data_IF_673305590807
#
_entry.id   IF_673305590807
#
_cell.length_a   1.000
_cell.length_b   1.000
_cell.length_c   1.000
_cell.angle_alpha   90.00
_cell.angle_beta   90.00
_cell.angle_gamma   90.00
#
_symmetry.space_group_name_H-M   'P 1'
#
loop_
_entity.id
_entity.type
_entity.pdbx_description
1 polymer ?
#
# COMPACT_ATOMS: atom_id res chain seq x y z
N UNK A 1 -4.30 -29.90 9.06
CA UNK A 1 -4.33 -28.40 9.24
C UNK A 1 -4.41 -27.21 7.95
N UNK A 2 -5.40 -26.13 8.32
CA UNK A 2 -5.41 -25.43 7.18
C UNK A 2 -3.59 -24.12 7.33
N UNK A 3 -3.26 -24.63 6.58
CA UNK A 3 -2.30 -23.30 5.89
C UNK A 3 -1.98 -22.23 4.91
N UNK A 4 -1.38 -21.05 5.72
CA UNK A 4 -1.74 -19.59 5.11
C UNK A 4 -0.36 -19.18 4.56
N UNK A 5 -0.54 -19.34 3.28
CA UNK A 5 0.79 -18.42 2.88
C UNK A 5 -0.03 -16.67 2.55
N UNK A 6 1.14 -15.72 2.41
CA UNK A 6 0.86 -14.08 2.68
C UNK A 6 1.99 -13.52 2.51
N UNK A 7 1.80 -12.78 1.02
CA UNK A 7 2.57 -11.92 0.55
C UNK A 7 2.16 -10.96 0.72
N UNK A 8 3.63 -9.94 0.81
CA UNK A 8 3.21 -8.32 0.37
C UNK A 8 3.25 -8.54 -1.00
N UNK A 9 3.00 -7.30 -1.35
CA UNK A 9 2.32 -7.17 -2.82
C UNK A 9 3.62 -6.17 -3.55
N UNK A 10 3.72 -5.10 -3.34
CA UNK A 10 5.07 -4.14 -3.54
C UNK A 10 6.51 -4.43 -3.66
N UNK A 11 7.28 -4.80 -4.62
CA UNK A 11 8.67 -5.34 -4.56
C UNK A 11 8.25 -6.61 -4.74
N UNK A 12 7.27 -7.45 -3.80
CA UNK A 12 7.16 -8.67 -4.42
C UNK A 12 6.56 -9.36 -5.04
N UNK A 13 5.42 -9.41 -5.61
CA UNK A 13 4.63 -9.91 -6.53
C UNK A 13 4.64 -8.36 -7.84
N UNK A 14 4.40 -7.61 -7.39
CA UNK A 14 4.24 -6.63 -8.70
C UNK A 14 5.12 -5.27 -8.43
N UNK A 15 5.77 -4.10 -9.45
CA UNK A 15 6.13 -3.08 -9.01
C UNK A 15 5.13 -1.94 -9.32
N UNK A 16 5.16 -0.40 -9.54
CA UNK A 16 4.95 1.01 -10.03
C UNK A 16 6.00 1.29 -10.52
N UNK A 17 6.34 1.25 -11.87
CA UNK A 17 7.47 1.32 -12.66
C UNK A 17 7.88 2.93 -12.43
N UNK A 18 8.90 2.69 -12.03
CA UNK A 18 9.83 4.64 -12.29
C UNK A 18 9.61 5.22 -11.16
N UNK A 19 8.72 4.70 -10.17
CA UNK A 19 8.20 5.07 -8.37
C UNK A 19 9.33 5.07 -7.44
N UNK A 20 10.31 5.57 -7.08
CA UNK A 20 11.22 5.76 -6.01
C UNK A 20 10.54 4.70 -4.50
N UNK A 21 10.84 4.56 -3.79
CA UNK A 21 10.57 4.49 -2.70
C UNK A 21 9.83 5.20 -1.99
N UNK A 22 10.63 6.25 -1.69
CA UNK A 22 9.45 7.17 -1.18
C UNK A 22 8.85 7.92 -2.42
N UNK A 23 7.61 8.56 -2.26
CA UNK A 23 7.08 9.12 -3.30
C UNK A 23 7.04 10.78 -3.24
N UNK A 24 8.06 11.23 -2.63
CA UNK A 24 7.93 12.90 -2.11
C UNK A 24 8.10 13.12 -3.28
N UNK A 25 8.54 13.13 -4.37
CA UNK A 25 9.12 13.97 -5.38
C UNK A 25 7.64 14.03 -6.41
N UNK A 26 6.74 12.97 -6.34
CA UNK A 26 5.72 13.43 -6.96
C UNK A 26 4.48 13.73 -6.54
N UNK A 27 4.34 14.03 -5.17
CA UNK A 27 3.87 15.23 -4.49
C UNK A 27 3.46 16.41 -5.13
N UNK A 28 4.21 17.15 -5.33
CA UNK A 28 4.23 18.21 -6.49
C UNK A 28 3.31 18.63 -7.70
N UNK A 29 3.67 17.63 -8.64
CA UNK A 29 3.21 17.22 -9.85
C UNK A 29 2.03 16.24 -9.58
N UNK A 30 1.11 15.60 -8.34
CA UNK A 30 0.15 14.94 -8.14
C UNK A 30 -0.80 16.71 -7.56
N UNK A 31 -0.58 17.27 -6.91
CA UNK A 31 -1.03 18.67 -6.61
C UNK A 31 -0.92 19.42 -7.68
N UNK A 32 -0.36 19.80 -8.79
CA UNK A 32 -0.30 20.62 -10.00
C UNK A 32 -1.57 19.81 -10.43
N UNK A 33 -1.72 18.89 -10.56
CA UNK A 33 -2.79 18.20 -11.63
C UNK A 33 -4.34 19.05 -10.85
N UNK A 34 -4.17 18.46 -9.85
CA UNK A 34 -5.50 19.12 -9.20
C UNK A 34 -5.50 20.40 -9.64
N UNK A 35 -4.56 21.15 -9.75
CA UNK A 35 -4.92 22.61 -9.58
C UNK A 35 -5.21 22.68 -10.80
N UNK A 36 -4.81 22.32 -11.96
CA UNK A 36 -4.72 22.30 -13.10
C UNK A 36 -6.44 21.74 -13.89
N UNK A 37 -6.40 20.43 -13.08
CA UNK A 37 -7.88 19.93 -13.43
C UNK A 37 -9.05 20.44 -12.80
N UNK A 38 -8.94 21.58 -12.21
CA UNK A 38 -10.35 22.45 -11.89
C UNK A 38 -10.15 23.72 -11.90
N UNK A 39 -8.78 24.23 -12.49
CA UNK A 39 -8.55 25.23 -12.79
C UNK A 39 -8.83 26.73 -11.35
N UNK A 40 -8.08 26.16 -10.33
CA UNK A 40 -8.56 26.79 -8.87
C UNK A 40 -7.63 28.01 -9.07
N UNK A 41 -6.53 28.17 -9.38
CA UNK A 41 -5.68 28.96 -9.47
C UNK A 41 -4.70 29.47 -8.32
N UNK A 42 -3.90 28.21 -7.71
CA UNK A 42 -3.88 27.74 -6.71
C UNK A 42 -2.41 28.37 -6.68
N UNK A 43 -1.65 29.71 -5.54
CA UNK A 43 0.05 29.62 -5.70
C UNK A 43 0.54 28.13 -5.66
N UNK A 44 1.86 28.56 -5.93
CA UNK A 44 2.94 27.93 -6.07
C UNK A 44 3.47 27.41 -4.53
N UNK A 45 3.52 28.32 -4.02
CA UNK A 45 3.84 28.04 -2.18
C UNK A 45 2.54 27.46 -1.78
N UNK A 46 1.12 27.07 -1.97
CA UNK A 46 0.21 26.48 -1.51
C UNK A 46 -0.02 25.23 -1.73
N UNK A 47 0.71 24.46 -3.24
CA UNK A 47 1.44 23.34 -3.77
C UNK A 47 2.26 22.89 -3.15
N UNK A 48 3.63 23.56 -3.06
CA UNK A 48 4.63 23.00 -2.21
C UNK A 48 4.17 22.82 -0.75
N UNK A 49 2.93 23.65 0.17
CA UNK A 49 2.41 23.56 1.16
C UNK A 49 2.02 22.20 1.52
N UNK A 50 1.49 22.06 0.18
CA UNK A 50 0.01 20.98 0.56
C UNK A 50 0.90 19.48 0.21
N UNK A 51 2.29 19.77 -0.85
CA UNK A 51 3.05 18.53 -1.08
C UNK A 51 3.78 18.40 0.53
N UNK A 52 4.28 19.05 1.29
CA UNK A 52 5.49 19.26 2.54
C UNK A 52 4.34 18.40 3.25
N UNK A 53 3.13 18.74 3.97
CA UNK A 53 2.25 18.13 4.34
C UNK A 53 2.41 16.41 4.09
N UNK A 54 2.11 15.85 3.05
CA UNK A 54 2.32 14.65 2.42
C UNK A 54 3.41 14.28 2.92
N UNK A 55 4.86 14.92 2.94
CA UNK A 55 5.99 14.53 2.82
C UNK A 55 5.93 13.91 4.72
N UNK A 56 5.18 14.73 5.47
CA UNK A 56 5.64 15.14 6.97
C UNK A 56 4.66 13.47 7.34
N UNK A 57 3.76 12.95 6.91
CA UNK A 57 3.00 11.88 6.67
C UNK A 57 3.70 10.62 6.12
N UNK A 58 4.32 10.84 5.43
CA UNK A 58 5.30 10.12 5.05
C UNK A 58 6.08 8.77 6.00
N UNK A 59 5.80 7.51 5.90
CA UNK A 59 6.46 6.42 6.83
C UNK A 59 7.90 6.55 6.06
N UNK A 60 8.38 6.63 5.05
CA UNK A 60 9.51 6.32 4.38
C UNK A 60 10.72 7.75 5.25
N UNK A 61 9.99 8.84 5.42
CA UNK A 61 10.34 10.02 5.93
C UNK A 61 10.65 10.35 7.46
N UNK A 62 8.92 10.26 8.10
CA UNK A 62 9.03 10.13 9.48
C UNK A 62 8.21 8.42 9.32
N UNK A 63 8.75 7.89 10.43
CA UNK A 63 8.39 6.50 10.92
C UNK A 63 7.14 6.38 11.53
N UNK A 64 6.30 5.88 10.92
CA UNK A 64 4.92 5.57 11.84
C UNK A 64 4.24 4.01 11.74
N UNK A 65 3.67 3.34 12.28
CA UNK A 65 3.06 2.00 12.20
C UNK A 65 1.83 2.21 12.08
N UNK A 66 1.13 3.33 12.61
CA UNK A 66 -0.37 3.40 12.69
C UNK A 66 -0.47 4.07 11.31
N UNK A 67 -2.10 3.47 10.24
CA UNK A 67 -2.31 4.46 8.99
C UNK A 67 -3.22 5.39 9.46
N UNK A 68 -3.20 6.16 8.31
CA UNK A 68 -3.67 7.44 8.43
C UNK A 68 -4.77 7.06 7.10
N UNK A 69 -6.19 7.48 7.74
CA UNK A 69 -6.91 7.86 6.13
C UNK A 69 -6.50 8.93 5.20
N UNK A 70 -7.02 8.24 4.18
CA UNK A 70 -6.27 9.21 3.22
C UNK A 70 -6.96 10.63 2.72
N UNK A 71 -8.50 10.46 3.31
CA UNK A 71 -9.36 11.56 3.26
C UNK A 71 -8.76 12.94 4.03
N UNK A 72 -8.29 12.01 5.64
CA UNK A 72 -8.17 13.14 6.45
C UNK A 72 -6.51 13.71 6.54
N UNK A 73 -5.93 13.09 5.60
CA UNK A 73 -4.55 13.40 5.59
C UNK A 73 -4.33 14.96 4.15
N UNK A 74 -5.29 14.48 2.98
CA UNK A 74 -5.54 15.24 1.69
C UNK A 74 -6.58 17.03 2.56
N UNK A 75 -7.58 16.56 3.36
CA UNK A 75 -8.01 17.65 3.86
C UNK A 75 -7.03 18.63 4.44
N UNK A 76 -6.14 18.11 5.82
CA UNK A 76 -5.02 18.58 6.12
C UNK A 76 -4.16 19.36 4.85
N UNK A 77 -3.29 18.45 3.65
CA UNK A 77 -3.01 19.40 3.20
C UNK A 77 -3.72 20.30 1.96
N UNK A 78 -4.49 20.41 1.51
CA UNK A 78 -5.23 21.48 0.99
C UNK A 78 -5.80 22.33 2.08
N UNK A 79 -5.77 22.66 3.26
CA UNK A 79 -6.77 23.40 4.23
C UNK A 79 -6.26 24.87 3.89
N UNK A 80 -5.34 25.27 2.97
CA UNK A 80 -5.24 27.00 2.77
C UNK A 80 -5.95 26.64 1.53
N UNK A 81 -6.43 26.25 0.74
CA UNK A 81 -6.42 26.05 -1.06
C UNK A 81 -8.12 26.99 -0.86
N UNK A 82 -8.76 26.90 -0.07
CA UNK A 82 -9.97 27.51 0.43
C UNK A 82 -11.25 27.28 -1.29
N UNK A 83 -11.15 26.40 -1.22
CA UNK A 83 -11.83 25.29 -2.56
C UNK A 83 -12.49 24.62 -1.81
N UNK A 84 -14.19 24.61 -2.84
CA UNK A 84 -15.02 23.61 -2.85
C UNK A 84 -15.01 22.28 -3.57
N UNK A 85 -14.18 21.63 -3.63
CA UNK A 85 -13.92 20.26 -4.29
C UNK A 85 -14.33 19.30 -3.40
N UNK A 86 -15.09 18.39 -3.42
CA UNK A 86 -15.03 17.49 -2.83
C UNK A 86 -13.32 16.83 -2.71
N UNK A 87 -13.08 16.31 -1.13
CA UNK A 87 -11.64 15.59 -0.64
C UNK A 87 -11.19 14.32 -1.89
N UNK A 88 -12.58 13.66 -1.91
CA UNK A 88 -12.33 12.11 -2.70
C UNK A 88 -11.82 12.48 -4.15
N UNK A 89 -12.72 13.75 -4.97
CA UNK A 89 -12.27 14.44 -6.21
C UNK A 89 -10.69 14.72 -6.33
N UNK A 90 -9.79 15.48 -5.07
CA UNK A 90 -8.73 15.65 -4.81
C UNK A 90 -7.39 14.38 -5.14
N UNK A 91 -8.33 14.27 -4.14
CA UNK A 91 -7.41 12.31 -4.59
C UNK A 91 -7.42 12.05 -5.31
N UNK A 92 -8.23 11.49 -6.35
CA UNK A 92 -8.54 10.94 -7.71
C UNK A 92 -7.70 11.85 -8.73
N UNK A 93 -7.73 13.01 -8.98
CA UNK A 93 -6.91 14.15 -9.38
C UNK A 93 -4.98 14.05 -9.40
N UNK A 94 -5.28 14.01 -8.35
CA UNK A 94 -3.87 13.79 -7.41
C UNK A 94 -3.10 12.40 -8.00
N UNK A 95 -3.69 11.39 -7.81
CA UNK A 95 -3.09 10.09 -8.46
C UNK A 95 -3.40 9.95 -10.06
N UNK A 96 -3.90 10.55 -10.68
CA UNK A 96 -4.29 10.77 -12.25
C UNK A 96 -2.92 11.47 -12.63
N UNK A 97 -2.35 12.53 -11.99
CA UNK A 97 -1.35 13.36 -11.98
C UNK A 97 0.05 12.52 -12.22
N UNK A 98 0.12 11.82 -10.91
CA UNK A 98 1.21 10.74 -10.50
C UNK A 98 1.23 10.05 -12.17
N UNK A 99 0.53 9.41 -12.96
CA UNK A 99 0.40 8.18 -13.55
C UNK A 99 1.49 6.98 -13.23
N UNK A 100 0.68 6.45 -12.24
CA UNK A 100 1.13 5.04 -11.98
C UNK A 100 0.91 4.09 -12.79
N UNK A 101 2.31 3.26 -13.22
CA UNK A 101 2.06 1.90 -14.42
C UNK A 101 2.38 1.03 -13.51
N UNK A 102 1.55 0.53 -13.05
CA UNK A 102 1.59 -1.11 -12.42
C UNK A 102 2.35 -1.85 -13.37
N UNK A 103 3.18 -2.79 -12.94
CA UNK A 103 4.25 -3.87 -13.75
C UNK A 103 3.93 -5.29 -12.39
N UNK A 104 3.23 -6.39 -12.86
CA UNK A 104 3.19 -7.64 -12.17
C UNK A 104 4.21 -8.73 -12.74
N UNK A 105 5.22 -9.08 -11.58
CA UNK A 105 6.07 -9.67 -12.01
C UNK A 105 6.05 -11.27 -12.88
N UNK A 106 6.39 -11.50 -14.15
CA UNK A 106 6.22 -12.95 -14.89
C UNK A 106 5.97 -14.16 -13.52
N UNK A 107 6.34 -14.09 -12.70
CA UNK A 107 6.25 -15.07 -11.50
C UNK A 107 5.26 -15.09 -10.75
N UNK A 108 4.68 -14.30 -10.84
CA UNK A 108 3.75 -13.59 -9.53
C UNK A 108 2.42 -14.88 -9.47
N UNK A 109 1.83 -15.24 -10.77
CA UNK A 109 1.15 -15.98 -11.10
C UNK A 109 1.28 -17.14 -10.67
N UNK A 110 2.22 -17.57 -11.04
CA UNK A 110 2.80 -19.23 -11.18
C UNK A 110 2.88 -19.80 -9.34
N UNK A 111 3.32 -18.34 -8.83
CA UNK A 111 3.88 -18.31 -7.54
C UNK A 111 2.37 -18.45 -6.68
N UNK A 112 1.50 -18.46 -6.87
CA UNK A 112 0.27 -18.16 -6.33
C UNK A 112 -0.56 -19.37 -6.61
N UNK A 113 -0.56 -19.56 -7.62
CA UNK A 113 -1.14 -21.05 -7.89
C UNK A 113 -0.43 -22.35 -7.27
N UNK A 114 0.73 -22.11 -7.26
CA UNK A 114 1.94 -23.33 -6.78
C UNK A 114 1.52 -23.64 -5.29
N UNK A 115 1.19 -22.60 -4.90
CA UNK A 115 0.90 -22.80 -2.97
C UNK A 115 -0.80 -22.99 -2.72
N UNK A 116 -1.25 -22.56 -3.73
CA UNK A 116 -3.21 -23.23 -4.19
C UNK A 116 -2.82 -24.32 -4.16
N UNK A 117 -2.14 -25.24 -5.40
CA UNK A 117 -1.89 -26.78 -5.51
C UNK A 117 -1.76 -27.07 -4.41
N UNK A 118 -0.68 -26.81 -3.51
CA UNK A 118 0.33 -27.11 -2.04
C UNK A 118 -0.62 -27.24 -1.36
N UNK A 119 -2.25 -26.56 -1.32
CA UNK A 119 -3.10 -26.35 -0.41
C UNK A 119 -2.99 -25.82 0.81
N UNK A 120 -2.63 -24.70 0.34
CA UNK A 120 -2.28 -23.39 1.07
C UNK A 120 -3.80 -22.13 0.86
N UNK A 121 -3.78 -21.91 1.49
CA UNK A 121 -4.81 -20.01 1.40
C UNK A 121 -4.05 -19.29 0.99
N UNK A 122 -4.09 -18.44 0.21
CA UNK A 122 -3.57 -17.43 -0.23
C UNK A 122 -4.13 -15.92 0.23
N UNK A 123 -3.54 -14.96 1.44
CA UNK A 123 -3.53 -13.36 1.20
C UNK A 123 -2.57 -12.78 1.37
N UNK A 124 -2.92 -11.38 1.05
CA UNK A 124 -1.63 -10.42 0.69
C UNK A 124 -1.99 -9.69 2.23
N UNK A 125 -0.84 -9.35 2.78
CA UNK A 125 -0.50 -7.86 3.97
C UNK A 125 0.08 -6.82 3.01
N UNK A 126 -0.05 -5.92 2.47
CA UNK A 126 0.54 -4.49 1.93
C UNK A 126 0.17 -3.47 2.32
N UNK A 127 1.86 -2.51 2.68
CA UNK A 127 1.44 -1.33 2.65
C UNK A 127 1.46 -0.23 1.82
N UNK A 128 0.33 0.30 1.70
CA UNK A 128 -0.54 0.92 0.30
C UNK A 128 0.11 2.64 0.64
N UNK A 129 0.63 3.42 -0.36
CA UNK A 129 0.98 4.30 -0.29
C UNK A 129 0.49 5.51 0.40
N UNK A 130 1.04 6.57 1.27
CA UNK A 130 0.65 7.42 2.31
C UNK A 130 -0.80 8.35 1.44
N UNK A 131 -1.85 8.06 1.84
CA UNK A 131 -3.15 9.14 1.04
C UNK A 131 -3.58 8.36 -0.27
N UNK A 132 -3.24 7.10 -0.13
CA UNK A 132 -3.92 6.91 -1.25
C UNK A 132 -4.94 5.91 -1.15
N UNK A 133 -6.77 5.94 -1.65
CA UNK A 133 -7.88 5.18 -1.30
C UNK A 133 -7.26 3.46 -1.64
N UNK A 134 -8.11 2.68 -0.77
CA UNK A 134 -7.95 1.09 -0.85
C UNK A 134 -8.49 0.60 -1.78
N UNK A 135 -9.44 1.27 -2.50
CA UNK A 135 -10.28 0.90 -3.37
C UNK A 135 -9.47 1.46 -4.93
N UNK A 136 -8.73 2.69 -5.11
CA UNK A 136 -8.09 3.37 -6.00
C UNK A 136 -6.57 2.08 -5.97
N UNK A 137 -5.92 1.85 -5.36
CA UNK A 137 -4.82 0.68 -4.94
C UNK A 137 -5.36 -0.58 -5.24
N UNK A 138 -6.36 -1.15 -5.29
CA UNK A 138 -6.87 -2.59 -5.82
C UNK A 138 -7.13 -2.52 -7.42
N UNK A 139 -7.62 -1.05 -7.62
CA UNK A 139 -7.44 -1.20 -9.13
C UNK A 139 -6.72 -1.63 -9.61
N UNK A 140 -5.38 -0.68 -9.17
CA UNK A 140 -3.96 -1.10 -9.95
C UNK A 140 -3.75 -2.54 -9.59
N UNK A 141 -4.24 -2.59 -8.91
CA UNK A 141 -3.56 -4.46 -9.04
C UNK A 141 -4.56 -6.02 -9.17
N UNK A 142 -5.75 -5.13 -9.50
CA UNK A 142 -6.99 -6.21 -9.63
C UNK A 142 -6.29 -7.42 -10.02
N UNK A 143 -5.95 -7.54 -11.26
CA UNK A 143 -5.01 -9.00 -11.62
C UNK A 143 -4.91 -9.69 -10.36
N UNK A 144 -3.75 -9.32 -9.45
CA UNK A 144 -3.55 -10.03 -8.30
C UNK A 144 -4.71 -10.65 -7.21
N UNK A 145 -5.40 -9.28 -7.11
CA UNK A 145 -6.80 -9.28 -5.84
C UNK A 145 -7.68 -10.47 -6.16
N UNK A 146 -7.87 -10.95 -7.26
CA UNK A 146 -9.05 -11.59 -8.13
C UNK A 146 -8.02 -13.36 -7.81
N UNK A 147 -7.21 -13.44 -7.58
CA UNK A 147 -6.15 -14.82 -7.35
C UNK A 147 -5.89 -14.72 -5.49
N UNK A 148 -5.86 -13.74 -5.42
CA UNK A 148 -5.62 -14.13 -3.49
C UNK A 148 -7.29 -14.11 -3.03
N UNK A 149 -6.88 -14.80 -1.89
CA UNK A 149 -8.05 -15.30 -1.31
C UNK A 149 -8.71 -14.24 0.02
N UNK A 150 -7.56 -13.41 0.63
CA UNK A 150 -7.97 -12.47 1.36
C UNK A 150 -7.15 -11.43 1.40
N UNK A 151 -7.50 -10.02 0.48
CA UNK A 151 -6.72 -9.10 0.91
C UNK A 151 -6.57 -8.65 1.84
N UNK A 152 -5.49 -7.99 2.67
CA UNK A 152 -5.41 -6.97 3.56
C UNK A 152 -4.61 -5.83 3.54
N UNK A 153 -4.89 -4.41 3.48
CA UNK A 153 -4.01 -3.57 3.03
C UNK A 153 -3.64 -2.69 4.52
N UNK A 154 -2.89 -1.79 4.97
CA UNK A 154 -2.38 -0.77 6.15
C UNK A 154 -3.50 0.06 6.11
N UNK A 155 -4.41 0.25 4.76
CA UNK A 155 -5.53 0.79 5.32
C UNK A 155 -6.94 0.10 6.18
N UNK A 156 -7.18 -1.25 5.42
CA UNK A 156 -8.17 -1.88 5.84
C UNK A 156 -7.96 -2.30 7.27
N UNK A 157 -6.86 -2.39 7.41
CA UNK A 157 -6.15 -2.69 8.93
C UNK A 157 -5.98 -1.82 10.24
N UNK A 158 -5.86 -0.80 9.63
CA UNK A 158 -5.30 0.32 10.36
C UNK A 158 -4.04 0.35 10.71
N UNK A 159 -2.91 -0.43 10.57
CA UNK A 159 -1.83 -1.04 10.88
C UNK A 159 -0.47 -0.71 9.53
N UNK A 160 0.69 -0.26 9.94
CA UNK A 160 1.48 -0.31 8.61
C UNK A 160 2.53 -1.32 9.03
N UNK A 161 3.05 -2.14 8.53
CA UNK A 161 4.82 -3.27 9.14
C UNK A 161 5.75 -2.31 8.84
N UNK A 162 6.46 -2.30 10.50
CA UNK A 162 6.62 -3.77 11.17
C UNK A 162 5.45 -3.68 12.58
N UNK A 163 4.49 -3.60 12.28
CA UNK A 163 2.99 -3.63 13.17
C UNK A 163 2.78 -5.37 12.94
N UNK A 164 2.36 -6.24 14.15
CA UNK A 164 2.14 -7.17 13.43
C UNK A 164 1.07 -7.61 13.87
N UNK A 165 -0.27 -6.24 13.28
CA UNK A 165 -1.18 -6.24 13.42
C UNK A 165 -1.88 -7.49 12.63
N UNK A 166 -1.41 -7.03 10.85
CA UNK A 166 -2.36 -7.35 9.91
C UNK A 166 -1.70 -9.07 10.05
N UNK A 167 -0.59 -9.52 10.19
CA UNK A 167 -0.46 -10.80 10.18
C UNK A 167 -1.35 -11.58 11.06
N UNK A 168 -1.76 -11.03 12.93
CA UNK A 168 -2.73 -11.86 13.80
C UNK A 168 -4.30 -11.40 13.30
N UNK A 169 -4.22 -10.48 12.31
CA UNK A 169 -5.70 -10.33 11.86
C UNK A 169 -6.06 -11.38 10.37
N UNK A 170 -5.13 -11.73 9.90
CA UNK A 170 -5.02 -13.13 8.94
C UNK A 170 -4.98 -14.42 9.60
N UNK A 171 -4.43 -14.71 11.03
CA UNK A 171 -4.74 -15.66 11.57
C UNK A 171 -5.45 -16.09 12.12
N UNK A 172 -6.36 -15.27 12.38
CA UNK A 172 -7.87 -15.14 13.36
C UNK A 172 -8.46 -15.26 12.48
N UNK A 173 -8.58 -14.93 10.91
CA UNK A 173 -10.01 -14.89 9.75
C UNK A 173 -9.58 -16.17 9.40
N UNK A 174 -8.49 -17.10 9.33
CA UNK A 174 -8.21 -18.04 8.71
C UNK A 174 -8.48 -19.37 10.38
N UNK A 175 -8.82 -19.07 10.90
CA UNK A 175 -9.03 -19.61 12.44
C UNK A 175 -7.31 -20.76 12.61
N UNK A 176 -6.37 -20.05 12.04
CA UNK A 176 -4.74 -21.18 11.99
C UNK A 176 -3.96 -20.49 13.25
N UNK A 177 -3.25 -21.28 13.54
CA UNK A 177 -1.71 -20.68 14.51
C UNK A 177 -0.79 -19.92 13.92
N UNK A 178 -0.61 -19.08 14.42
CA UNK A 178 0.60 -17.93 13.77
C UNK A 178 1.60 -18.70 13.18
N UNK A 179 2.44 -19.78 13.83
CA UNK A 179 3.50 -20.86 13.49
C UNK A 179 2.57 -20.96 12.11
N UNK A 180 2.00 -21.46 12.14
CA UNK A 180 1.36 -22.49 10.73
C UNK A 180 0.80 -20.75 8.83
N UNK A 181 1.60 -19.93 9.86
CA UNK A 181 1.69 -18.90 8.29
C UNK A 181 3.28 -18.62 7.81
N UNK A 182 3.02 -18.62 6.95
CA UNK A 182 4.52 -18.03 6.04
C UNK A 182 4.06 -16.63 5.62
N UNK A 183 5.45 -16.02 5.74
CA UNK A 183 4.91 -14.20 5.11
C UNK A 183 6.07 -14.74 3.89
N UNK A 184 5.72 -13.63 3.20
CA UNK A 184 6.68 -13.87 2.05
C UNK A 184 6.46 -12.19 1.60
N UNK A 185 8.31 -12.19 1.58
CA UNK A 185 8.42 -10.44 1.71
C UNK A 185 9.26 -10.04 0.65
N UNK A 186 9.87 -8.79 0.22
CA UNK A 186 10.62 -8.13 -0.24
C UNK A 186 11.77 -7.31 0.86
N UNK A 187 11.48 -7.13 1.73
CA UNK A 187 11.66 -5.78 2.37
C UNK A 187 11.96 -6.09 4.21
N UNK A 188 13.12 -5.62 4.53
CA UNK A 188 13.52 -5.53 6.20
C UNK A 188 11.68 -5.91 7.06
N UNK A 189 11.14 -4.48 7.10
CA UNK A 189 10.17 -4.21 6.96
C UNK A 189 9.09 -5.57 7.41
N UNK A 190 8.70 -6.26 6.56
CA UNK A 190 8.55 -7.58 5.98
C UNK A 190 8.72 -8.51 7.06
N UNK A 191 10.05 -8.90 6.93
CA UNK A 191 11.08 -9.96 7.82
C UNK A 191 10.67 -9.42 9.87
N UNK A 192 10.62 -7.97 9.48
CA UNK A 192 10.41 -7.78 10.99
C UNK A 192 8.89 -7.64 11.89
N UNK A 193 8.16 -7.79 11.02
CA UNK A 193 6.36 -8.05 10.81
C UNK A 193 6.90 -9.57 11.52
N UNK A 194 6.96 -10.23 10.49
CA UNK A 194 6.86 -11.57 10.68
C UNK A 194 7.53 -11.82 12.28
N UNK A 195 8.37 -11.70 12.61
CA UNK A 195 9.21 -11.80 13.78
C UNK A 195 8.55 -11.36 14.93
N UNK A 196 8.14 -9.98 15.05
CA UNK A 196 7.03 -9.79 15.81
C UNK A 196 5.30 -10.26 16.28
N UNK A 197 5.39 -10.52 14.96
CA UNK A 197 4.28 -12.00 14.67
C UNK A 197 4.24 -13.09 15.31
N UNK A 198 5.25 -13.80 15.07
CA UNK A 198 5.92 -15.16 15.51
C UNK A 198 5.53 -16.33 14.44
N UNK A 199 5.55 -15.37 12.85
CA UNK A 199 5.29 -16.25 12.33
C UNK A 199 6.93 -16.40 11.39
N UNK A 200 6.47 -18.01 9.86
CA UNK A 200 7.29 -18.12 9.33
C UNK A 200 7.82 -17.01 8.56
N UNK A 201 8.89 -16.25 7.84
CA UNK A 201 9.23 -15.36 6.87
C UNK A 201 10.10 -16.42 6.15
N UNK A 202 10.05 -16.05 4.69
CA UNK A 202 10.55 -15.86 3.46
C UNK A 202 11.27 -14.71 2.20
N UNK A 203 12.16 -14.43 2.41
CA UNK A 203 12.51 -13.76 1.33
C UNK A 203 12.44 -13.80 0.32
N UNK A 204 10.96 -13.11 -0.99
CA UNK A 204 11.06 -13.62 -2.32
C UNK A 204 12.12 -14.14 -3.24
N UNK A 205 13.39 -13.23 -3.11
CA UNK A 205 14.21 -13.54 -3.66
C UNK A 205 14.71 -15.19 -3.42
N UNK A 206 14.97 -15.57 -2.49
CA UNK A 206 14.61 -17.04 -2.46
C UNK A 206 14.00 -17.94 -2.70
N UNK A 207 12.83 -17.51 -3.90
CA UNK A 207 12.10 -18.43 -4.01
C UNK A 207 12.11 -18.23 -5.55
N UNK A 208 12.65 -17.39 -6.15
CA UNK A 208 12.38 -17.41 -7.65
C UNK A 208 13.73 -16.92 -8.21
#
# INVERSE_FOLDING_TARGET
>A
MNKVVVFDLGGTLMEFVGMPPSWVDYYHTGFENVNNKYGLGISEKQIETAAQILTEYNPRVNYRENEIVAEELFEKAVASWNCNIPVDNIIEAFFEGIKLNTVIYDYSFDLIEKYKRDGYSVACLTDIPSGMPDDYFKKCVLPLIEKIDLYVSSQSCGYRKPNPYGLNYIAKHYGVNINDIIFIGDEEKDRLTAERAKCNFCFIKDIV
#
